data_IF_221959025943
#
_entry.id   IF_221959025943
#
_cell.length_a   1.000
_cell.length_b   1.000
_cell.length_c   1.000
_cell.angle_alpha   90.00
_cell.angle_beta   90.00
_cell.angle_gamma   90.00
#
_symmetry.space_group_name_H-M   'P 1'
#
loop_
_entity.id
_entity.type
_entity.pdbx_description
1 polymer ?
#
# COMPACT_ATOMS: atom_id res chain seq x y z
N UNK A 1 -9.22 -22.17 -13.97
CA UNK A 1 -9.67 -20.74 -13.97
C UNK A 1 -8.44 -19.98 -13.30
N UNK A 2 -7.70 -18.99 -14.33
CA UNK A 2 -6.83 -18.07 -13.98
C UNK A 2 -7.45 -16.84 -13.46
N UNK A 3 -6.69 -17.02 -11.70
CA UNK A 3 -7.21 -16.13 -11.29
C UNK A 3 -6.98 -14.50 -11.51
N UNK A 4 -7.81 -13.85 -11.83
CA UNK A 4 -8.39 -12.46 -12.29
C UNK A 4 -7.79 -11.46 -11.14
N UNK A 5 -7.29 -11.64 -10.21
CA UNK A 5 -6.82 -10.76 -9.21
C UNK A 5 -5.70 -11.60 -8.09
N UNK A 6 -4.79 -12.42 -9.04
CA UNK A 6 -3.87 -12.60 -8.05
C UNK A 6 -3.11 -11.27 -8.07
N UNK A 7 -2.75 -10.22 -8.78
CA UNK A 7 -2.00 -9.40 -8.20
C UNK A 7 -3.05 -8.18 -7.40
N UNK A 8 -3.86 -8.33 -6.58
CA UNK A 8 -4.77 -8.26 -5.40
C UNK A 8 -3.73 -8.82 -4.37
N UNK A 9 -2.64 -8.60 -4.31
CA UNK A 9 -1.37 -9.68 -3.21
C UNK A 9 -1.87 -8.45 -1.88
N UNK A 10 -1.99 -7.63 -2.23
CA UNK A 10 -2.05 -6.68 -0.92
C UNK A 10 -3.38 -6.19 -0.67
N UNK A 11 -3.90 -7.47 0.64
CA UNK A 11 -5.39 -7.75 1.38
C UNK A 11 -5.05 -6.37 1.88
N UNK A 12 -6.18 -5.38 1.42
CA UNK A 12 -6.82 -4.13 2.12
C UNK A 12 -7.94 -4.80 3.18
N UNK A 13 -7.34 -3.81 4.51
CA UNK A 13 -8.75 -4.30 5.43
C UNK A 13 -10.28 -3.65 5.10
N UNK A 14 -11.13 -4.18 5.47
CA UNK A 14 -12.40 -3.41 5.23
C UNK A 14 -12.48 -1.88 5.86
N UNK A 15 -12.03 -1.65 7.05
CA UNK A 15 -11.57 -0.70 7.42
C UNK A 15 -10.99 0.70 6.71
N UNK A 16 -9.87 0.00 6.02
CA UNK A 16 -9.11 0.52 5.31
C UNK A 16 -9.74 0.95 3.85
N UNK A 17 -10.94 0.14 3.36
CA UNK A 17 -11.12 0.89 2.71
C UNK A 17 -13.02 1.53 2.66
N UNK A 18 -13.53 1.37 3.75
CA UNK A 18 -14.24 2.36 4.49
C UNK A 18 -13.93 3.88 4.54
N UNK A 19 -12.04 3.90 5.29
CA UNK A 19 -11.17 5.30 5.36
C UNK A 19 -11.60 5.54 3.79
N UNK A 20 -11.11 4.92 2.67
CA UNK A 20 -10.06 5.21 1.49
C UNK A 20 -11.70 6.09 0.95
N UNK A 21 -13.25 5.48 0.90
CA UNK A 21 -14.44 5.72 0.42
C UNK A 21 -14.54 7.06 1.60
N UNK A 22 -14.40 7.05 2.76
CA UNK A 22 -14.75 8.74 3.05
C UNK A 22 -13.92 9.75 2.59
N UNK A 23 -12.94 9.50 2.42
CA UNK A 23 -11.46 10.32 1.74
C UNK A 23 -12.04 10.88 0.40
N UNK A 24 -12.82 9.44 -0.44
CA UNK A 24 -12.62 9.74 -1.71
C UNK A 24 -14.07 10.57 -1.93
N UNK A 25 -15.30 10.75 -0.82
CA UNK A 25 -16.57 11.70 -0.80
C UNK A 25 -16.19 12.97 -0.26
N UNK A 26 -14.80 12.94 0.06
CA UNK A 26 -14.63 14.54 1.07
C UNK A 26 -14.23 15.50 -0.28
N UNK A 27 -13.07 14.47 -0.51
CA UNK A 27 -11.83 15.24 -1.29
C UNK A 27 -12.88 15.05 -2.92
N UNK A 28 -13.83 14.27 -3.66
CA UNK A 28 -14.07 13.50 -4.59
C UNK A 28 -12.78 13.39 -5.49
N UNK A 29 -11.96 12.98 -5.20
CA UNK A 29 -10.66 11.83 -5.69
C UNK A 29 -10.60 10.63 -6.00
N UNK A 30 -10.55 9.90 -6.58
CA UNK A 30 -11.05 8.66 -7.19
C UNK A 30 -10.08 8.01 -6.29
N UNK A 31 -10.67 6.86 -6.12
CA UNK A 31 -9.97 5.17 -5.02
C UNK A 31 -8.94 5.41 -5.87
N UNK A 32 -8.42 5.30 -7.35
CA UNK A 32 -6.74 4.78 -8.12
C UNK A 32 -6.15 5.37 -7.80
N UNK A 33 -6.15 7.19 -7.91
CA UNK A 33 -5.60 8.05 -7.26
C UNK A 33 -4.84 8.07 -6.10
N UNK A 34 -5.56 7.90 -4.91
CA UNK A 34 -5.42 7.67 -3.66
C UNK A 34 -4.62 6.92 -3.17
N UNK A 35 -4.51 5.79 -3.90
CA UNK A 35 -3.62 4.34 -3.53
C UNK A 35 -2.91 4.87 -4.63
N UNK A 36 -2.13 5.37 -5.65
CA UNK A 36 -1.28 5.57 -6.06
C UNK A 36 -0.26 6.15 -5.81
N UNK A 37 -0.97 7.23 -4.93
CA UNK A 37 -0.43 8.21 -4.50
C UNK A 37 0.38 7.95 -3.21
N UNK A 38 -0.38 7.00 -2.39
CA UNK A 38 -0.12 6.15 -1.38
C UNK A 38 1.11 5.21 -1.37
N UNK A 39 1.03 4.49 -2.71
CA UNK A 39 2.08 3.55 -2.81
C UNK A 39 3.19 4.24 -3.52
N UNK A 40 3.52 5.60 -3.69
CA UNK A 40 4.22 6.40 -4.52
C UNK A 40 4.95 6.94 -3.12
N UNK A 41 4.12 7.46 -2.04
CA UNK A 41 4.82 7.96 -0.82
C UNK A 41 5.25 6.72 -0.04
N UNK A 42 4.83 5.42 0.07
CA UNK A 42 5.47 4.26 0.61
C UNK A 42 6.81 4.19 -0.42
N UNK A 43 6.73 4.07 -1.36
CA UNK A 43 8.26 3.46 -2.45
C UNK A 43 9.38 4.95 -1.91
N UNK A 44 8.86 5.55 -1.89
CA UNK A 44 9.97 7.08 -1.82
C UNK A 44 10.37 6.61 -0.35
N UNK A 45 9.49 6.93 0.53
CA UNK A 45 9.93 6.69 2.16
C UNK A 45 11.00 5.15 2.57
N UNK A 46 10.75 4.22 1.51
CA UNK A 46 10.95 3.16 1.78
C UNK A 46 12.43 2.95 0.46
N UNK A 47 12.95 4.04 -0.38
CA UNK A 47 14.25 4.30 -1.31
C UNK A 47 15.07 4.97 -0.34
N UNK A 48 14.17 6.38 0.80
CA UNK A 48 15.15 6.87 1.58
C UNK A 48 15.17 5.86 2.84
N UNK A 49 15.37 4.84 3.13
CA UNK A 49 15.92 4.05 3.95
C UNK A 49 16.58 2.51 3.16
N UNK A 50 18.08 2.84 2.94
CA UNK A 50 18.48 2.09 2.37
C UNK A 50 18.79 1.10 3.31
N UNK A 51 18.78 -0.24 2.42
CA UNK A 51 18.69 -1.44 2.71
C UNK A 51 19.94 -1.74 4.07
N UNK A 52 20.66 -1.12 4.47
CA UNK A 52 21.99 -1.13 5.13
C UNK A 52 21.47 -1.91 6.79
N UNK A 53 20.03 -1.67 7.17
CA UNK A 53 19.64 -1.51 8.46
C UNK A 53 18.80 -2.61 8.96
N UNK A 54 18.66 -3.85 8.22
CA UNK A 54 17.78 -5.01 8.45
C UNK A 54 18.06 -6.02 8.02
N UNK A 55 19.48 -6.45 8.38
CA UNK A 55 19.90 -8.30 8.64
C UNK A 55 20.43 -8.43 9.70
N UNK A 56 19.65 -8.20 10.73
CA UNK A 56 20.13 -9.32 11.82
C UNK A 56 18.97 -10.19 12.21
N UNK A 57 18.74 -11.31 11.42
CA UNK A 57 18.02 -12.61 11.95
C UNK A 57 19.42 -13.49 12.51
N UNK A 58 18.65 -12.83 13.97
CA UNK A 58 19.73 -14.22 15.00
C UNK A 58 19.91 -15.65 14.51
N UNK A 59 21.54 -16.01 13.98
CA UNK A 59 21.69 -17.45 13.92
C UNK A 59 22.70 -17.62 15.00
N UNK A 60 22.30 -18.47 15.84
CA UNK A 60 23.11 -19.33 16.93
C UNK A 60 23.60 -20.82 16.02
#
# INVERSE_FOLDING_TARGET
>A
MRARYNWVGNRILAEDMASLYRIKQSTRRPITVLVAEAVSEYIKARRCKSPAHEIKIRGE
#
